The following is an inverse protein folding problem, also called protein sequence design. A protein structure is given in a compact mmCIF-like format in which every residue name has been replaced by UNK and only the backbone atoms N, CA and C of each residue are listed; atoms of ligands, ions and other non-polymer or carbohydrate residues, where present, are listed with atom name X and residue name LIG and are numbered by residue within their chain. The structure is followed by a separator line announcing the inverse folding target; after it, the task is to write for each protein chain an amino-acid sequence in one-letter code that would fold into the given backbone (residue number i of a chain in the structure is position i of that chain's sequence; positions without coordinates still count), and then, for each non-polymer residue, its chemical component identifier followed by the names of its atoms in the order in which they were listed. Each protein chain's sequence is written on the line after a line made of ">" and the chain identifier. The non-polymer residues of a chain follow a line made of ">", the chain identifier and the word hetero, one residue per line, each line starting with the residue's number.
data_IF_548440157266
#
_entry.id   IF_548440157266
#
_cell.length_a   1.000
_cell.length_b   1.000
_cell.length_c   1.000
_cell.angle_alpha   90.00
_cell.angle_beta   90.00
_cell.angle_gamma   90.00
#
_symmetry.space_group_name_H-M   'P 1'
#
loop_
_entity.id
_entity.type
_entity.pdbx_description
1 polymer ?
#
# COMPACT_ATOMS: atom_id res chain seq x y z
N UNK A 1 20.57 1.30 -34.96
CA UNK A 1 20.43 0.96 -33.79
C UNK A 1 20.95 1.60 -32.77
N UNK A 2 20.71 2.41 -32.17
CA UNK A 2 21.48 3.36 -31.14
C UNK A 2 21.49 3.16 -30.14
N UNK A 3 22.23 2.75 -29.82
CA UNK A 3 22.14 1.88 -27.98
C UNK A 3 22.18 3.45 -27.28
N UNK A 4 21.23 3.97 -26.27
CA UNK A 4 20.99 5.15 -25.39
C UNK A 4 21.57 4.71 -24.39
N UNK A 5 22.75 4.97 -23.97
CA UNK A 5 23.67 4.52 -22.77
C UNK A 5 22.60 5.45 -21.23
N UNK A 6 22.04 4.64 -20.54
CA UNK A 6 20.99 5.32 -19.24
C UNK A 6 22.83 6.15 -18.27
N UNK A 7 22.72 7.21 -18.44
CA UNK A 7 23.34 7.72 -18.01
C UNK A 7 23.41 8.03 -16.15
N UNK A 8 24.50 7.62 -15.27
CA UNK A 8 24.70 7.56 -13.87
C UNK A 8 23.30 8.68 -12.96
N UNK A 9 22.25 7.90 -12.83
CA UNK A 9 21.72 8.76 -11.53
C UNK A 9 22.03 9.35 -10.70
N UNK A 10 22.83 10.65 -10.63
CA UNK A 10 23.18 11.71 -9.54
C UNK A 10 21.84 12.13 -8.68
N UNK A 11 22.10 11.90 -7.52
CA UNK A 11 20.70 12.41 -6.34
C UNK A 11 20.35 13.78 -6.20
N UNK A 12 21.89 14.17 -6.26
CA UNK A 12 21.99 15.37 -5.62
C UNK A 12 21.80 16.72 -6.75
N UNK A 13 21.47 16.11 -8.10
CA UNK A 13 21.52 16.54 -9.31
C UNK A 13 20.09 16.52 -10.03
N UNK A 14 19.41 15.76 -9.11
CA UNK A 14 17.87 14.94 -9.95
C UNK A 14 17.18 16.55 -10.05
N UNK A 15 16.87 16.80 -11.07
CA UNK A 15 16.32 17.84 -11.44
C UNK A 15 14.53 17.59 -11.17
N UNK A 16 13.50 18.33 -10.86
CA UNK A 16 12.49 17.90 -10.28
C UNK A 16 11.42 17.80 -11.53
N UNK A 17 11.83 16.38 -11.95
CA UNK A 17 11.26 15.61 -13.23
C UNK A 17 10.06 15.59 -12.99
N UNK A 18 8.55 16.05 -13.18
CA UNK A 18 7.70 15.88 -13.70
C UNK A 18 7.24 14.36 -13.85
N UNK A 19 7.93 13.83 -14.77
CA UNK A 19 7.76 12.67 -15.35
C UNK A 19 8.37 11.60 -14.12
N UNK A 20 9.32 11.95 -13.33
CA UNK A 20 9.88 11.22 -12.32
C UNK A 20 8.34 10.82 -11.26
N UNK A 21 7.77 12.37 -10.99
CA UNK A 21 6.90 12.03 -10.07
C UNK A 21 5.76 11.45 -10.67
N UNK A 22 5.27 11.60 -11.54
CA UNK A 22 3.79 10.60 -12.55
C UNK A 22 4.60 8.58 -12.42
N UNK A 23 5.75 8.62 -12.43
CA UNK A 23 6.11 7.23 -12.33
C UNK A 23 6.28 6.69 -11.06
N UNK A 24 6.41 7.62 -10.30
CA UNK A 24 6.50 7.67 -8.35
C UNK A 24 4.76 7.14 -8.53
N UNK A 25 3.82 8.13 -8.86
CA UNK A 25 2.48 8.03 -8.40
C UNK A 25 2.29 6.80 -8.92
N UNK A 26 2.42 6.66 -10.00
CA UNK A 26 1.88 4.91 -10.95
C UNK A 26 2.65 3.76 -9.89
N UNK A 27 3.83 3.82 -9.60
CA UNK A 27 4.38 2.28 -8.53
C UNK A 27 3.46 2.49 -7.29
N UNK A 28 3.00 3.62 -6.89
CA UNK A 28 2.62 3.59 -5.15
C UNK A 28 1.23 3.40 -5.28
N UNK A 29 0.29 3.62 -6.75
CA UNK A 29 -1.36 2.92 -7.18
C UNK A 29 -1.23 1.41 -7.56
N UNK A 30 -0.24 0.94 -7.79
CA UNK A 30 0.03 -0.34 -8.11
C UNK A 30 0.62 -1.09 -7.03
N UNK A 31 1.29 -0.57 -6.10
CA UNK A 31 1.58 -0.94 -5.06
C UNK A 31 0.37 -1.55 -3.97
N UNK A 32 -0.78 -0.54 -4.05
CA UNK A 32 -1.86 -0.22 -3.01
C UNK A 32 -2.64 -1.17 -3.30
N UNK A 33 -3.16 -1.05 -4.74
CA UNK A 33 -3.75 -2.57 -5.70
C UNK A 33 -3.25 -3.68 -5.76
N UNK A 34 -2.03 -3.63 -5.49
CA UNK A 34 -1.71 -4.79 -5.37
C UNK A 34 -1.67 -5.64 -3.97
N UNK A 35 -1.74 -4.61 -2.89
CA UNK A 35 -2.00 -4.90 -1.50
C UNK A 35 -3.49 -5.38 -1.27
N UNK A 36 -4.24 -4.22 -1.86
CA UNK A 36 -5.76 -4.58 -1.52
C UNK A 36 -6.30 -6.09 -1.93
N UNK A 37 -5.40 -6.66 -3.40
CA UNK A 37 -6.02 -7.70 -3.95
C UNK A 37 -5.57 -8.83 -3.02
N UNK A 38 -4.28 -8.54 -2.37
CA UNK A 38 -3.90 -10.02 -1.64
C UNK A 38 -5.06 -9.70 -0.46
N UNK A 39 -5.03 -8.11 0.38
CA UNK A 39 -6.12 -8.46 1.26
C UNK A 39 -7.62 -9.18 0.99
N UNK A 40 -7.85 -8.84 -1.12
CA UNK A 40 -9.24 -9.89 -0.96
C UNK A 40 -9.07 -11.79 -0.57
N UNK A 41 -8.04 -11.83 -1.20
CA UNK A 41 -7.48 -13.13 -1.38
C UNK A 41 -6.70 -14.08 -0.52
N UNK A 42 -6.15 -13.81 0.54
CA UNK A 42 -5.77 -14.43 1.89
C UNK A 42 -6.31 -13.25 3.28
N UNK A 43 -6.14 -14.56 4.20
CA UNK A 43 -7.03 -13.77 5.53
C UNK A 43 -5.64 -12.83 5.87
N UNK A 44 -5.92 -11.71 6.90
CA UNK A 44 -4.59 -10.29 6.84
C UNK A 44 -3.26 -11.06 7.74
N UNK A 45 -3.84 -11.57 8.78
CA UNK A 45 -3.34 -12.19 9.55
C UNK A 45 -1.82 -13.31 9.27
N UNK A 46 -2.38 -13.89 7.92
CA UNK A 46 -1.47 -15.32 7.12
C UNK A 46 -0.60 -14.32 6.15
N UNK A 47 -0.95 -12.63 5.85
CA UNK A 47 0.36 -12.21 5.45
C UNK A 47 1.04 -11.90 5.42
N UNK A 48 2.29 -12.18 4.61
CA UNK A 48 3.49 -11.85 5.05
C UNK A 48 4.12 -10.70 4.02
N UNK A 49 4.20 -9.65 4.25
CA UNK A 49 4.52 -8.32 3.82
C UNK A 49 6.25 -8.35 3.21
N UNK A 50 7.21 -9.06 4.28
CA UNK A 50 8.29 -9.33 4.19
C UNK A 50 9.08 -10.44 4.75
N UNK A 51 9.98 -10.81 4.47
CA UNK A 51 10.94 -12.05 5.43
C UNK A 51 10.97 -11.30 6.80
N UNK A 52 11.37 -10.03 7.38
CA UNK A 52 11.49 -9.14 8.48
C UNK A 52 10.40 -9.17 9.15
N UNK A 53 8.49 -9.65 8.31
CA UNK A 53 7.82 -8.99 9.21
C UNK A 53 7.87 -8.89 10.92
N UNK A 54 8.49 -10.22 11.53
CA UNK A 54 8.52 -10.40 12.71
C UNK A 54 9.59 -9.68 13.31
N UNK A 55 10.57 -9.35 12.98
CA UNK A 55 11.45 -8.53 13.40
C UNK A 55 11.20 -6.29 13.60
N UNK A 56 10.40 -6.53 12.33
CA UNK A 56 9.57 -4.96 12.15
C UNK A 56 8.85 -4.89 13.34
N UNK A 57 7.90 -5.63 13.75
CA UNK A 57 6.71 -5.80 14.41
C UNK A 57 7.53 -5.58 15.79
N UNK A 58 8.28 -6.78 16.42
CA UNK A 58 8.63 -6.22 17.83
C UNK A 58 9.65 -5.09 17.87
N UNK A 59 10.27 -4.52 16.94
CA UNK A 59 11.17 -3.20 16.85
C UNK A 59 10.33 -1.85 16.82
N UNK A 60 8.86 -2.18 16.11
CA UNK A 60 8.00 -0.84 16.26
C UNK A 60 7.28 -0.76 17.63
N UNK A 61 7.61 -2.33 18.71
CA UNK A 61 6.88 -1.78 19.69
C UNK A 61 7.80 -1.13 20.55
N UNK A 62 8.87 -1.63 20.27
CA UNK A 62 9.81 -1.10 21.29
C UNK A 62 9.99 0.62 21.10
N UNK A 63 10.42 1.00 19.75
CA UNK A 63 10.50 2.28 19.55
C UNK A 63 9.12 3.08 19.00
N UNK A 64 8.51 2.78 19.16
CA UNK A 64 6.64 3.55 18.80
C UNK A 64 5.62 2.73 19.95
N UNK A 65 5.91 2.59 21.03
CA UNK A 65 5.25 1.78 22.32
C UNK A 65 3.37 2.38 21.97
N UNK A 66 3.63 3.29 21.66
CA UNK A 66 2.10 4.42 21.71
C UNK A 66 0.99 3.79 20.44
N UNK A 67 2.02 3.30 19.51
CA UNK A 67 0.88 2.32 18.51
C UNK A 67 0.30 1.16 19.22
N UNK A 68 0.73 0.65 20.02
CA UNK A 68 0.13 -0.43 20.67
C UNK A 68 -0.58 -0.57 21.67
N UNK A 69 -0.32 0.88 22.42
CA UNK A 69 -1.24 1.41 23.81
C UNK A 69 -2.78 1.78 23.09
N UNK A 70 -4.18 2.04 24.24
CA UNK A 70 -5.11 2.62 23.91
C UNK A 70 -6.04 1.74 23.03
N UNK A 71 -5.93 0.43 22.75
CA UNK A 71 -6.67 -0.55 21.85
C UNK A 71 -6.45 -0.36 20.08
N UNK A 72 -4.86 0.10 20.27
CA UNK A 72 -4.41 0.21 18.92
C UNK A 72 -5.06 1.70 18.10
N UNK A 73 -5.87 2.42 19.11
CA UNK A 73 -6.19 3.71 18.03
C UNK A 73 -5.32 4.25 17.13
N UNK A 74 -3.79 4.49 17.34
CA UNK A 74 -3.02 5.29 16.65
C UNK A 74 -2.98 4.12 15.10
N UNK A 75 -2.94 2.63 15.92
CA UNK A 75 -3.12 1.97 14.45
C UNK A 75 -4.14 1.53 13.42
N UNK A 76 -5.24 1.34 13.89
CA UNK A 76 -6.58 1.90 13.28
C UNK A 76 -6.55 2.69 12.51
N UNK A 77 -6.39 4.26 13.43
CA UNK A 77 -6.69 5.71 12.57
C UNK A 77 -4.96 6.16 13.03
N UNK A 78 -4.92 6.15 12.06
CA UNK A 78 -3.53 7.01 11.74
C UNK A 78 -3.25 8.96 12.41
N UNK A 79 -2.42 8.65 13.00
CA UNK A 79 -2.52 9.89 13.52
C UNK A 79 -0.95 11.21 12.68
N UNK A 80 -1.46 11.61 11.84
CA UNK A 80 -0.90 12.26 10.36
C UNK A 80 -0.01 13.36 11.17
N UNK A 81 -0.78 14.55 11.90
CA UNK A 81 0.43 15.36 12.79
C UNK A 81 1.16 14.97 13.60
N UNK A 82 1.04 13.67 14.39
CA UNK A 82 2.03 13.07 14.91
C UNK A 82 3.06 12.63 13.91
N UNK A 83 3.01 11.96 12.95
CA UNK A 83 4.11 11.66 12.40
C UNK A 83 4.84 12.91 11.24
N UNK A 84 4.10 13.66 11.17
CA UNK A 84 4.64 15.00 10.62
C UNK A 84 5.36 15.97 11.50
N UNK A 85 5.15 16.18 12.80
CA UNK A 85 5.82 16.49 13.76
C UNK A 85 7.44 16.04 14.03
N UNK A 86 8.17 17.35 14.52
CA UNK A 86 9.97 17.10 14.44
C UNK A 86 9.75 16.27 15.11
N UNK A 87 9.53 15.81 16.68
CA UNK A 87 10.13 14.36 16.70
C UNK A 87 9.77 13.18 16.13
N UNK A 88 8.22 13.16 15.39
CA UNK A 88 7.80 12.20 14.32
C UNK A 88 8.88 11.93 13.33
N UNK A 89 8.83 12.86 12.73
CA UNK A 89 9.69 12.60 11.98
C UNK A 89 11.54 12.41 12.21
N UNK A 90 11.98 12.98 12.68
CA UNK A 90 13.06 12.49 13.26
C UNK A 90 12.87 10.34 14.18
N UNK A 91 12.15 10.61 14.74
CA UNK A 91 12.39 9.28 15.26
C UNK A 91 11.82 8.32 13.94
N UNK A 92 11.13 8.34 13.13
CA UNK A 92 10.79 7.84 11.46
C UNK A 92 11.81 7.56 10.62
N UNK A 93 12.93 8.83 10.88
CA UNK A 93 14.20 8.66 10.20
C UNK A 93 15.05 7.61 10.75
N UNK A 94 15.17 7.27 12.22
CA UNK A 94 16.09 6.72 13.25
C UNK A 94 16.03 5.28 12.94
N UNK A 95 14.63 5.21 12.47
CA UNK A 95 13.88 3.67 12.96
C UNK A 95 14.07 3.25 11.36
N UNK A 96 14.02 3.80 10.23
CA UNK A 96 13.88 3.54 8.64
C UNK A 96 15.68 3.33 8.56
N UNK A 97 16.36 4.01 8.99
CA UNK A 97 17.91 3.66 8.77
C UNK A 97 18.62 2.89 9.26
N UNK A 98 17.59 2.00 10.32
CA UNK A 98 18.41 0.57 10.98
C UNK A 98 17.99 -0.45 9.28
N UNK A 99 16.97 -0.21 8.62
CA UNK A 99 16.82 -1.04 7.37
C UNK A 99 17.00 -0.71 6.25
N UNK A 100 18.08 0.11 5.97
CA UNK A 100 18.85 0.92 4.42
C UNK A 100 19.30 -0.71 4.43
N UNK A 101 19.95 -1.18 4.89
CA UNK A 101 20.96 -2.20 4.29
C UNK A 101 19.93 -3.78 3.96
N UNK A 102 18.66 -4.13 4.84
CA UNK A 102 18.14 -5.33 4.57
C UNK A 102 16.60 -5.33 4.11
N UNK A 103 16.57 -4.10 4.05
CA UNK A 103 15.12 -3.88 2.91
C UNK A 103 15.43 -2.80 1.65
N UNK A 104 15.00 -4.04 0.88
CA UNK A 104 15.53 -3.67 -0.50
C UNK A 104 14.33 -1.66 -0.45
N UNK A 105 14.57 -0.68 -0.88
CA UNK A 105 13.56 0.04 -1.56
C UNK A 105 13.12 0.43 0.09
N UNK A 106 13.57 0.52 1.01
CA UNK A 106 13.04 0.65 1.98
C UNK A 106 12.20 2.58 2.91
N UNK A 107 12.82 3.73 1.92
CA UNK A 107 12.66 4.76 1.51
C UNK A 107 11.72 5.17 0.51
N UNK A 108 10.94 3.98 -0.61
CA UNK A 108 10.23 4.38 -1.74
C UNK A 108 8.97 4.84 -1.10
N UNK A 109 8.21 5.68 -2.04
CA UNK A 109 6.75 6.03 -1.74
C UNK A 109 5.75 4.91 -1.65
N UNK A 110 5.03 4.90 -1.04
CA UNK A 110 3.63 3.81 -1.06
C UNK A 110 2.43 4.51 -0.66
N UNK A 111 1.30 3.93 -0.59
CA UNK A 111 0.16 4.70 -0.30
C UNK A 111 -0.12 3.71 1.17
N UNK A 112 -0.90 4.11 2.14
CA UNK A 112 -1.49 3.39 3.26
C UNK A 112 -2.29 4.13 3.54
N UNK A 113 -3.79 3.38 3.80
CA UNK A 113 -4.88 4.01 4.47
C UNK A 113 -5.22 4.57 5.89
N UNK A 114 -5.33 5.57 5.88
CA UNK A 114 -5.51 6.34 7.42
C UNK A 114 -6.42 5.71 8.33
N UNK A 115 -7.37 4.97 8.03
CA UNK A 115 -8.23 4.42 8.81
C UNK A 115 -8.20 2.64 8.00
N UNK A 116 -7.59 1.66 8.87
CA UNK A 116 -7.73 0.26 8.92
C UNK A 116 -9.05 -0.26 8.41
N UNK A 117 -10.16 0.18 8.60
CA UNK A 117 -11.22 -0.27 8.73
C UNK A 117 -12.21 -0.02 7.44
N UNK A 118 -11.67 1.17 6.57
CA UNK A 118 -11.67 1.88 5.43
C UNK A 118 -11.07 1.20 4.10
N UNK A 119 -11.43 1.43 3.07
CA UNK A 119 -10.87 1.02 1.57
C UNK A 119 -9.55 2.38 1.11
N UNK A 120 -9.13 1.88 0.26
CA UNK A 120 -8.32 3.15 -0.29
C UNK A 120 -8.87 4.05 -1.09
N UNK A 121 -9.31 5.17 -0.70
CA UNK A 121 -10.19 6.48 -1.19
C UNK A 121 -9.16 8.19 -1.18
N UNK A 122 -9.69 8.74 -1.96
CA UNK A 122 -9.23 10.19 -1.51
C UNK A 122 -9.01 10.56 -0.04
N UNK A 123 -10.01 10.50 0.49
CA UNK A 123 -10.05 10.70 2.09
C UNK A 123 -9.28 10.11 2.95
N UNK A 124 -9.17 8.36 2.74
CA UNK A 124 -8.76 7.37 3.79
C UNK A 124 -7.29 7.30 3.11
N UNK A 125 -6.38 7.75 2.21
CA UNK A 125 -5.36 7.49 1.55
C UNK A 125 -4.45 9.07 2.13
N UNK A 126 -3.17 8.04 2.57
CA UNK A 126 -1.66 9.06 2.80
C UNK A 126 -0.70 8.87 2.03
N UNK A 127 0.36 9.17 1.57
CA UNK A 127 1.24 8.95 0.97
C UNK A 127 2.29 9.02 2.43
N UNK A 128 3.08 7.42 2.23
CA UNK A 128 4.10 7.57 3.32
C UNK A 128 5.29 6.55 2.70
N UNK A 129 6.58 6.16 3.38
CA UNK A 129 7.49 5.03 3.27
C UNK A 129 7.31 3.87 2.93
N UNK A 130 7.73 3.18 2.23
CA UNK A 130 7.64 1.62 2.33
C UNK A 130 7.70 1.12 3.77
N UNK A 131 8.96 1.88 4.70
CA UNK A 131 8.96 1.07 6.37
C UNK A 131 8.02 1.68 7.02
N UNK A 132 7.40 2.76 6.90
CA UNK A 132 6.15 3.17 7.44
C UNK A 132 4.98 2.30 7.07
N UNK A 133 4.55 2.21 5.71
CA UNK A 133 3.74 1.38 5.58
C UNK A 133 3.74 -0.52 6.18
N UNK A 134 5.31 -1.05 6.22
CA UNK A 134 5.31 -2.08 6.53
C UNK A 134 5.11 -2.57 8.33
N UNK A 135 5.88 -1.22 8.78
CA UNK A 135 5.22 -1.27 10.67
C UNK A 135 3.58 -0.93 10.84
N UNK A 136 2.78 -0.09 10.07
CA UNK A 136 1.43 -0.16 10.61
C UNK A 136 0.72 -1.31 9.88
N UNK A 137 1.14 -1.79 8.47
CA UNK A 137 0.17 -2.94 7.97
C UNK A 137 0.47 -4.21 8.45
N UNK A 138 1.64 -4.52 8.64
CA UNK A 138 2.33 -5.67 9.47
C UNK A 138 1.40 -5.79 11.10
N UNK A 139 1.52 -4.99 11.73
CA UNK A 139 0.88 -4.48 12.99
C UNK A 139 -0.76 -4.56 12.94
N UNK A 140 -1.59 -4.06 12.02
CA UNK A 140 -2.56 -4.14 11.55
C UNK A 140 -2.94 -5.90 11.11
N UNK A 141 -2.27 -6.24 10.41
CA UNK A 141 -2.51 -7.62 10.00
C UNK A 141 -2.20 -8.15 10.88
N UNK A 142 -1.50 -8.53 11.96
CA UNK A 142 -1.39 -9.34 13.12
C UNK A 142 -2.19 -9.53 14.39
N UNK A 143 -2.76 -7.97 14.77
CA UNK A 143 -3.48 -7.64 15.25
C UNK A 143 -4.91 -7.97 14.92
N UNK A 144 -5.24 -8.11 13.70
CA UNK A 144 -6.73 -8.26 13.18
C UNK A 144 -7.60 -7.04 12.88
N UNK A 145 -6.75 -5.81 12.85
CA UNK A 145 -7.46 -4.26 12.59
C UNK A 145 -7.64 -4.37 11.07
N UNK A 146 -7.27 -5.17 10.11
CA UNK A 146 -7.11 -5.47 8.78
C UNK A 146 -8.65 -6.40 8.10
N UNK A 147 -9.27 -6.96 9.39
CA UNK A 147 -10.65 -8.17 9.32
C UNK A 147 -11.42 -6.89 8.50
N UNK A 148 -11.84 -5.97 8.93
CA UNK A 148 -13.04 -5.35 7.93
C UNK A 148 -12.43 -4.92 6.75
N UNK A 149 -11.13 -4.34 6.30
CA UNK A 149 -10.87 -3.98 5.19
C UNK A 149 -10.96 -5.35 4.41
N UNK A 150 -10.70 -6.96 4.50
CA UNK A 150 -10.51 -8.19 4.25
C UNK A 150 -11.77 -8.24 3.55
N UNK A 151 -13.36 -8.05 4.40
CA UNK A 151 -14.66 -8.05 3.99
C UNK A 151 -14.85 -7.19 2.96
N UNK A 152 -14.48 -5.84 3.17
CA UNK A 152 -14.78 -5.06 2.02
C UNK A 152 -14.00 -5.53 0.91
N UNK A 153 -12.64 -5.54 0.81
CA UNK A 153 -11.92 -5.87 -0.60
C UNK A 153 -12.48 -7.26 -1.04
N UNK A 154 -13.59 -8.43 -0.27
CA UNK A 154 -13.57 -9.58 -1.01
C UNK A 154 -14.93 -9.22 -1.91
N UNK A 155 -16.26 -8.23 -1.28
CA UNK A 155 -17.22 -7.37 -1.98
C UNK A 155 -16.96 -7.02 -2.89
N UNK A 156 -15.90 -5.71 -2.45
CA UNK A 156 -14.83 -5.34 -4.13
C UNK A 156 -14.66 -5.72 -5.20
N UNK A 157 -14.12 -7.30 -4.92
CA UNK A 157 -13.61 -8.71 -5.97
C UNK A 157 -14.94 -9.02 -6.23
N UNK A 158 -16.27 -9.11 -5.77
CA UNK A 158 -17.34 -9.95 -5.92
C UNK A 158 -18.08 -8.92 -7.12
N UNK A 159 -17.97 -8.06 -6.52
CA UNK A 159 -18.94 -6.80 -7.64
C UNK A 159 -18.10 -6.63 -8.70
N UNK A 160 -17.12 -6.63 -8.83
CA UNK A 160 -16.62 -6.17 -10.20
C UNK A 160 -16.44 -7.68 -10.89
N UNK A 161 -16.26 -8.67 -10.15
CA UNK A 161 -16.66 -10.21 -11.04
C UNK A 161 -17.98 -10.17 -11.59
N UNK A 162 -18.99 -9.34 -11.02
CA UNK A 162 -20.55 -9.72 -11.37
C UNK A 162 -20.97 -8.74 -12.80
N UNK A 163 -20.04 -7.23 -12.47
CA UNK A 163 -19.84 -6.31 -13.42
C UNK A 163 -19.28 -6.78 -14.97
N UNK A 164 -18.23 -7.73 -14.69
CA UNK A 164 -17.64 -8.04 -15.83
C UNK A 164 -18.20 -9.22 -16.41
N UNK A 165 -18.84 -10.29 -15.63
CA UNK A 165 -19.86 -11.19 -16.45
C UNK A 165 -20.67 -10.66 -16.94
N UNK A 166 -21.51 -9.31 -16.37
CA UNK A 166 -22.63 -8.53 -17.11
C UNK A 166 -22.05 -8.48 -18.27
N UNK A 167 -21.06 -8.26 -18.31
CA UNK A 167 -20.10 -6.67 -19.45
C UNK A 167 -19.82 -7.51 -20.71
N UNK A 168 -19.38 -8.64 -20.24
CA UNK A 168 -19.32 -10.41 -21.41
C UNK A 168 -20.56 -10.68 -21.81
N UNK A 169 -21.55 -11.25 -20.41
CA UNK A 169 -22.88 -11.49 -21.79
C UNK A 169 -23.50 -10.53 -22.21
N UNK A 170 -23.43 -9.64 -22.49
CA UNK A 170 -23.48 -8.29 -23.50
C UNK A 170 -23.15 -8.09 -24.41
N UNK A 171 -21.92 -8.22 -24.56
CA UNK A 171 -21.13 -8.26 -25.71
C UNK A 171 -21.32 -9.40 -26.63
N UNK A 172 -21.42 -10.76 -25.90
CA UNK A 172 -21.70 -12.21 -26.40
C UNK A 172 -23.09 -11.98 -26.90
N UNK A 173 -24.38 -11.56 -26.62
CA UNK A 173 -25.52 -11.26 -26.85
C UNK A 173 -25.32 -10.17 -28.56
N UNK A 174 -24.82 -9.28 -28.46
CA UNK A 174 -24.37 -8.73 -29.51
C UNK A 174 -24.05 -8.90 -30.41
N UNK A 175 -22.93 -9.57 -30.45
CA UNK A 175 -22.16 -10.32 -31.76
C UNK A 175 -23.25 -11.36 -32.21
N UNK A 176 -23.80 -12.37 -31.73
CA UNK A 176 -24.63 -13.38 -31.66
C UNK A 176 -25.98 -12.51 -32.56
N UNK A 177 -26.56 -11.92 -32.14
CA UNK A 177 -27.76 -10.88 -32.83
C UNK A 177 -27.08 -9.96 -34.54
N UNK A 178 -25.71 -9.54 -34.52
CA UNK A 178 -25.35 -9.23 -35.76
C UNK A 178 -25.12 -10.35 -36.58
N UNK A 179 -24.47 -11.64 -36.17
CA UNK A 179 -24.30 -12.75 -37.03
C UNK A 179 -25.77 -13.25 -37.26
N UNK A 180 -26.53 -12.98 -36.62
CA UNK A 180 -27.90 -13.54 -37.06
C UNK A 180 -28.82 -12.71 -38.31
N UNK A 181 -27.99 -10.93 -37.80
CA UNK A 181 -28.78 -10.57 -38.77
C UNK A 181 -27.93 -10.34 -40.62
N UNK A 182 -26.90 -10.84 -40.51
CA UNK A 182 -25.78 -10.92 -41.95
C UNK A 182 -26.07 -12.36 -42.49
#
# INVERSE_FOLDING_TARGET
>A
MTTQTVGKFDPNTAENHQDIEKQFAVKAVEHAQTYWNLLEKVQPRELRLTQYDDAIFDHAKTDFPELFENDFAKLRKMDEDWMKSKEGKERWRKFMAQYEKTIKDHNFGSLIRTDADGEYSERNTIFVMRMQFYVFEIARNRLGLNDKAHEIAKEDARKEAEEKAKRKAAKKAAKEKEVASA
#
